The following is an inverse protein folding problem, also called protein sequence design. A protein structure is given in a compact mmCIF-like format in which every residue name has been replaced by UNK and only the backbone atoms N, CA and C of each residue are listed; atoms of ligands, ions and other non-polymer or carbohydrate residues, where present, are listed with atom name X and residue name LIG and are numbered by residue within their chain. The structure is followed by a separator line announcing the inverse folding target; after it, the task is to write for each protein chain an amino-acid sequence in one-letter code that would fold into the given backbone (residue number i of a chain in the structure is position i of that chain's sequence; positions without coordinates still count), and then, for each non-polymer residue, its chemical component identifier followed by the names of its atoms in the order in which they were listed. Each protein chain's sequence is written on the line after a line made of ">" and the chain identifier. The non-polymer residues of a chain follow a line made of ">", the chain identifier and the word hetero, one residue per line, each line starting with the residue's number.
data_IF_195972809374
#
_entry.id   IF_195972809374
#
_cell.length_a   1.000
_cell.length_b   1.000
_cell.length_c   1.000
_cell.angle_alpha   90.00
_cell.angle_beta   90.00
_cell.angle_gamma   90.00
#
_symmetry.space_group_name_H-M   'P 1'
#
loop_
_entity.id
_entity.type
_entity.pdbx_description
1 polymer ?
#
# COMPACT_ATOMS: atom_id res chain seq x y z
N UNK A 1 77.53 48.64 -15.90
CA UNK A 1 76.88 49.97 -15.51
C UNK A 1 75.52 49.14 -15.25
N UNK A 2 74.84 49.86 -13.73
CA UNK A 2 73.84 48.87 -13.26
C UNK A 2 72.35 48.98 -13.48
N UNK A 3 71.88 48.36 -13.38
CA UNK A 3 70.17 48.56 -13.43
C UNK A 3 69.71 47.60 -12.53
N UNK A 4 69.37 48.07 -11.00
CA UNK A 4 68.75 46.73 -10.21
C UNK A 4 67.52 47.25 -10.97
N UNK A 5 66.85 45.89 -10.51
CA UNK A 5 65.30 45.43 -10.71
C UNK A 5 64.91 45.03 -9.08
N UNK A 6 64.06 46.18 -8.88
CA UNK A 6 63.38 46.16 -7.52
C UNK A 6 62.15 45.16 -7.64
N UNK A 7 61.91 44.15 -7.15
CA UNK A 7 60.70 42.97 -7.11
C UNK A 7 59.72 44.06 -6.35
N UNK A 8 58.50 44.20 -7.23
CA UNK A 8 57.28 44.06 -6.12
C UNK A 8 56.26 43.73 -7.18
N UNK A 9 56.09 42.84 -7.15
CA UNK A 9 55.03 41.78 -7.20
C UNK A 9 54.63 41.05 -6.26
N UNK A 10 54.47 41.55 -4.61
CA UNK A 10 53.76 40.72 -3.69
C UNK A 10 52.52 41.62 -3.34
N UNK A 11 51.31 41.09 -3.73
CA UNK A 11 50.17 41.94 -3.19
C UNK A 11 49.07 41.20 -4.25
N UNK A 12 49.24 39.90 -5.20
CA UNK A 12 47.66 39.67 -5.59
C UNK A 12 47.60 38.08 -5.76
N UNK A 13 48.29 37.47 -4.33
CA UNK A 13 48.09 35.91 -4.06
C UNK A 13 47.64 35.30 -2.80
N UNK A 14 47.36 36.55 -2.08
CA UNK A 14 46.53 36.95 -0.55
C UNK A 14 45.50 36.63 -0.61
N UNK A 15 44.35 37.46 -1.54
CA UNK A 15 42.88 37.80 -1.23
C UNK A 15 42.43 36.59 -2.35
N UNK A 16 43.23 35.57 -3.27
CA UNK A 16 42.43 34.89 -4.05
C UNK A 16 42.51 33.59 -3.45
N UNK A 17 42.75 33.00 -2.46
CA UNK A 17 43.10 32.20 -1.22
C UNK A 17 41.83 32.24 -0.11
N UNK A 18 41.59 33.65 0.15
CA UNK A 18 40.71 34.20 0.98
C UNK A 18 38.97 34.03 0.05
N UNK A 19 39.21 33.77 -0.74
CA UNK A 19 37.50 33.79 -1.28
C UNK A 19 37.87 32.22 -1.96
N UNK A 20 38.70 31.32 -1.86
CA UNK A 20 38.25 30.34 -2.33
C UNK A 20 37.97 29.12 -1.03
N UNK A 21 38.78 29.64 0.34
CA UNK A 21 38.38 28.95 1.31
C UNK A 21 36.67 29.26 1.62
N UNK A 22 36.10 30.45 1.76
CA UNK A 22 34.94 30.71 1.49
C UNK A 22 33.37 30.04 0.81
N UNK A 23 33.82 29.38 -0.34
CA UNK A 23 33.02 28.99 -0.74
C UNK A 23 33.32 27.47 -0.52
N UNK A 24 34.25 26.63 0.21
CA UNK A 24 34.58 25.31 0.52
C UNK A 24 33.74 25.13 1.34
N UNK A 25 33.43 25.78 2.11
CA UNK A 25 32.36 25.95 3.76
C UNK A 25 31.19 25.76 3.59
N UNK A 26 30.21 26.21 2.32
CA UNK A 26 29.45 26.41 1.35
C UNK A 26 28.64 25.40 0.38
N UNK A 27 30.25 24.36 0.27
CA UNK A 27 30.08 23.39 -0.67
C UNK A 27 29.62 21.81 0.13
N UNK A 28 30.25 21.93 0.93
CA UNK A 28 30.28 20.56 1.95
C UNK A 28 29.04 20.69 2.65
N UNK A 29 27.95 21.38 2.23
CA UNK A 29 26.45 21.24 2.81
C UNK A 29 25.76 20.88 1.74
N UNK A 30 26.13 20.37 0.77
CA UNK A 30 25.28 19.95 -0.80
C UNK A 30 25.73 18.42 -1.15
N UNK A 31 25.42 17.89 -0.28
CA UNK A 31 25.45 16.51 -0.78
C UNK A 31 24.86 15.74 0.53
N UNK A 32 24.42 15.83 1.51
CA UNK A 32 23.25 14.56 1.90
C UNK A 32 22.42 13.82 0.73
N UNK A 33 23.37 12.62 0.33
CA UNK A 33 22.20 12.05 -0.43
C UNK A 33 20.94 11.50 0.01
N UNK A 34 19.96 11.75 -0.51
CA UNK A 34 18.72 11.82 0.26
C UNK A 34 19.02 10.57 -0.16
N UNK A 35 18.61 9.42 0.96
CA UNK A 35 18.25 8.25 0.23
C UNK A 35 16.86 7.68 0.13
N UNK A 36 16.27 7.54 -0.80
CA UNK A 36 14.85 7.45 -1.09
C UNK A 36 14.34 5.51 -0.92
N UNK A 37 13.04 5.24 -0.48
CA UNK A 37 12.61 4.31 -0.30
C UNK A 37 11.18 3.73 -1.52
N UNK A 38 11.12 2.99 -1.53
CA UNK A 38 9.65 2.93 -2.31
C UNK A 38 8.96 2.55 -1.10
N UNK A 39 7.88 3.13 -1.17
CA UNK A 39 6.71 2.52 0.21
C UNK A 39 5.24 1.83 -0.86
N UNK A 40 4.88 1.19 -0.38
CA UNK A 40 3.25 0.35 -0.56
C UNK A 40 2.67 0.46 0.57
N UNK A 41 1.82 1.36 -0.07
CA UNK A 41 0.41 1.23 1.32
C UNK A 41 -0.85 0.55 0.75
N UNK A 42 -1.06 -0.73 1.64
CA UNK A 42 -2.40 -1.27 1.69
C UNK A 42 -3.42 -1.06 2.75
N UNK A 43 -4.32 -0.45 1.36
CA UNK A 43 -5.78 -0.93 2.94
C UNK A 43 -6.43 -1.68 2.30
N UNK A 44 -6.44 -2.57 3.55
CA UNK A 44 -7.59 -3.88 3.07
C UNK A 44 -8.74 -3.52 3.88
N UNK A 45 -10.00 -4.46 3.06
CA UNK A 45 -11.21 -3.88 3.23
C UNK A 45 -12.19 -5.29 3.79
N UNK A 46 -13.07 -5.46 4.57
CA UNK A 46 -13.94 -6.10 4.86
C UNK A 46 -14.15 -7.69 3.79
N UNK A 47 -14.45 -7.16 2.67
CA UNK A 47 -15.02 -7.18 1.62
C UNK A 47 -13.93 -8.23 0.73
N UNK A 48 -12.45 -8.19 1.21
CA UNK A 48 -11.17 -8.68 0.59
C UNK A 48 -10.35 -8.07 -0.60
N UNK A 49 -11.16 -7.06 -1.18
CA UNK A 49 -10.38 -5.88 -1.68
C UNK A 49 -8.83 -5.19 -1.41
N UNK A 50 -8.04 -4.95 -1.97
CA UNK A 50 -6.88 -4.21 -1.36
C UNK A 50 -6.61 -2.93 -2.34
N UNK A 51 -6.85 -1.59 -1.67
CA UNK A 51 -6.19 -0.80 -2.53
C UNK A 51 -4.90 -0.43 -1.99
N UNK A 52 -4.11 -0.14 -3.17
CA UNK A 52 -2.62 -0.33 -3.09
C UNK A 52 -2.37 0.99 -3.81
N UNK A 53 -1.79 1.69 -3.19
CA UNK A 53 -0.70 3.27 -3.34
C UNK A 53 0.65 2.95 -3.37
N UNK A 54 1.27 3.35 -4.25
CA UNK A 54 2.74 3.61 -4.23
C UNK A 54 3.63 4.85 -4.42
N UNK A 55 4.46 4.91 -3.45
CA UNK A 55 5.28 6.43 -3.32
C UNK A 55 6.44 6.16 -3.26
N UNK A 56 7.36 7.34 -3.84
CA UNK A 56 8.83 7.38 -3.42
C UNK A 56 8.68 8.60 -2.56
N UNK A 57 9.49 7.98 -0.92
CA UNK A 57 9.25 9.07 0.43
C UNK A 57 11.36 9.19 0.46
N UNK A 58 11.31 10.27 0.79
CA UNK A 58 12.67 10.56 1.38
C UNK A 58 12.94 10.38 2.72
N UNK A 59 13.96 9.32 3.02
CA UNK A 59 14.50 9.23 4.36
C UNK A 59 14.97 10.12 4.85
N UNK A 60 14.72 11.68 5.01
CA UNK A 60 15.86 12.36 5.41
C UNK A 60 16.20 12.51 6.93
N UNK A 61 14.82 11.91 7.88
CA UNK A 61 15.06 11.37 8.97
C UNK A 61 14.15 10.72 9.44
N UNK A 62 14.85 9.69 9.59
CA UNK A 62 14.19 8.11 10.04
C UNK A 62 12.90 8.25 11.10
N UNK A 63 13.28 9.09 11.75
CA UNK A 63 11.70 8.99 13.24
C UNK A 63 10.93 9.89 12.43
N UNK A 64 10.73 11.35 12.08
CA UNK A 64 10.15 11.31 11.24
C UNK A 64 9.22 10.68 9.77
N UNK A 65 10.09 10.09 9.28
CA UNK A 65 9.32 9.13 8.40
C UNK A 65 8.56 7.91 8.78
N UNK A 66 9.19 7.56 10.19
CA UNK A 66 7.80 6.64 10.92
C UNK A 66 7.22 7.18 10.72
N UNK A 67 6.63 8.14 11.73
CA UNK A 67 5.98 8.93 12.41
C UNK A 67 4.90 9.06 11.11
N UNK A 68 4.98 9.64 10.05
CA UNK A 68 3.64 9.81 9.01
C UNK A 68 2.99 8.55 8.75
N UNK A 69 3.44 7.33 8.92
CA UNK A 69 2.83 5.78 8.95
C UNK A 69 2.03 5.74 10.54
N UNK A 70 1.97 6.54 11.25
CA UNK A 70 1.24 6.26 12.46
C UNK A 70 -0.23 6.28 12.51
N UNK A 71 0.04 4.34 12.80
CA UNK A 71 -1.63 3.49 12.63
C UNK A 71 -1.24 2.77 11.50
N UNK A 72 -0.52 3.10 10.69
CA UNK A 72 -0.50 1.54 10.10
C UNK A 72 0.45 0.54 10.24
N UNK A 73 0.59 -0.65 10.07
CA UNK A 73 1.19 -1.91 10.35
C UNK A 73 1.98 -1.86 9.12
N UNK A 74 3.80 -1.96 9.61
CA UNK A 74 4.22 -2.70 8.97
C UNK A 74 5.03 -4.14 8.60
N UNK A 75 4.42 -4.33 7.64
CA UNK A 75 4.47 -5.39 7.07
C UNK A 75 5.66 -6.67 6.61
N UNK A 76 6.16 -5.53 5.29
CA UNK A 76 7.79 -5.61 4.66
C UNK A 76 8.65 -4.76 5.11
N UNK A 77 9.64 -4.72 5.41
CA UNK A 77 10.79 -3.92 5.27
C UNK A 77 11.90 -4.42 4.39
N UNK A 78 12.45 -4.02 3.23
CA UNK A 78 13.64 -4.02 2.87
C UNK A 78 14.54 -2.70 2.79
N UNK A 79 15.97 -3.26 1.95
CA UNK A 79 16.57 -1.73 2.21
C UNK A 79 16.07 -0.78 1.48
N UNK A 80 15.55 -0.95 0.29
CA UNK A 80 14.74 0.33 -0.61
C UNK A 80 13.45 0.33 -0.70
N UNK A 81 12.92 -0.41 -0.03
CA UNK A 81 11.27 -0.94 -0.16
C UNK A 81 10.80 -0.96 1.28
N UNK A 82 9.36 -0.25 1.87
CA UNK A 82 8.47 -0.44 2.61
C UNK A 82 7.05 -0.93 2.80
N UNK A 83 6.33 -1.95 2.92
CA UNK A 83 5.34 -2.41 2.93
C UNK A 83 4.48 -2.00 4.06
N UNK A 84 3.40 -0.67 4.20
CA UNK A 84 2.07 -0.72 5.13
C UNK A 84 1.19 -1.41 4.75
N UNK A 85 0.35 -1.74 6.12
CA UNK A 85 -0.78 -2.34 5.39
C UNK A 85 -1.59 -1.89 7.04
N UNK A 86 -3.15 -1.01 6.21
CA UNK A 86 -4.33 -0.99 7.00
C UNK A 86 -5.03 -1.34 7.04
N UNK A 87 -6.16 -2.63 7.92
CA UNK A 87 -7.14 -2.94 8.10
C UNK A 87 -8.18 -1.58 8.06
N UNK A 88 -9.17 -1.59 7.05
CA UNK A 88 -10.69 -0.78 7.08
C UNK A 88 -11.59 -1.37 7.61
N UNK A 89 -12.34 -1.30 8.43
CA UNK A 89 -13.81 -1.58 8.73
C UNK A 89 -14.89 -1.33 8.01
N UNK A 90 -15.20 -1.45 6.75
CA UNK A 90 -15.76 -0.96 6.11
C UNK A 90 -15.39 -1.86 4.29
N UNK A 91 -16.45 -1.92 3.63
CA UNK A 91 -16.16 -2.18 2.10
C UNK A 91 -15.44 -1.32 0.97
N UNK A 92 -14.98 -2.23 0.44
CA UNK A 92 -14.43 -1.24 -0.58
C UNK A 92 -15.28 -0.50 -1.57
N UNK A 93 -14.87 0.82 -1.76
CA UNK A 93 -15.56 1.53 -2.66
C UNK A 93 -15.94 0.98 -3.90
N UNK A 94 -15.04 -0.12 -4.68
CA UNK A 94 -16.02 -0.69 -5.89
C UNK A 94 -16.27 -1.87 -5.60
N UNK A 95 -16.95 -2.45 -4.55
CA UNK A 95 -17.61 -2.84 -3.78
C UNK A 95 -18.82 -2.11 -3.32
N UNK A 96 -18.88 -1.26 -3.63
CA UNK A 96 -20.05 -0.23 -2.81
C UNK A 96 -20.25 -0.21 -4.19
N UNK A 97 -20.41 0.05 -5.49
CA UNK A 97 -20.81 0.26 -6.58
C UNK A 97 -21.15 -0.86 -7.53
N UNK A 98 -20.17 -2.24 -6.86
CA UNK A 98 -20.55 -3.66 -7.85
C UNK A 98 -20.25 -4.62 -7.01
N UNK A 99 -20.33 -4.68 -5.84
CA UNK A 99 -19.84 -6.04 -5.10
C UNK A 99 -21.32 -7.02 -4.86
N UNK A 100 -20.65 -7.99 -5.24
CA UNK A 100 -21.80 -9.29 -4.96
C UNK A 100 -21.19 -10.31 -4.29
N UNK A 101 -21.54 -11.40 -3.28
CA UNK A 101 -21.12 -12.54 -2.64
C UNK A 101 -21.71 -13.97 -3.65
N UNK A 102 -21.20 -14.55 -3.50
CA UNK A 102 -21.50 -16.08 -4.67
C UNK A 102 -20.44 -17.18 -4.05
N UNK A 103 -20.38 -18.07 -4.98
CA UNK A 103 -19.91 -19.25 -5.00
C UNK A 103 -18.43 -19.26 -5.55
N UNK A 104 -17.43 -19.72 -5.37
CA UNK A 104 -16.70 -20.57 -6.32
C UNK A 104 -16.91 -21.64 -7.05
N UNK A 105 -15.77 -21.51 -7.71
CA UNK A 105 -16.22 -23.13 -8.59
C UNK A 105 -16.03 -24.03 -7.79
N UNK A 106 -15.42 -24.52 -5.94
CA UNK A 106 -15.22 -25.25 -5.16
C UNK A 106 -16.15 -24.99 -4.45
N UNK A 107 -17.10 -24.38 -4.09
CA UNK A 107 -18.16 -24.27 -2.99
C UNK A 107 -17.52 -23.10 -2.21
N UNK A 108 -16.86 -22.23 -2.28
CA UNK A 108 -16.52 -21.13 -1.30
C UNK A 108 -17.13 -19.87 -1.55
N UNK A 109 -17.60 -19.56 -0.33
CA UNK A 109 -18.01 -18.27 -0.08
C UNK A 109 -17.27 -17.24 -0.63
N UNK A 110 -17.74 -16.10 -1.48
CA UNK A 110 -16.27 -15.79 -2.02
C UNK A 110 -17.13 -14.00 -2.17
N UNK A 111 -16.16 -12.83 -2.69
CA UNK A 111 -16.51 -11.94 -2.93
C UNK A 111 -16.23 -11.75 -4.46
N UNK A 112 -17.00 -11.02 -5.23
CA UNK A 112 -16.96 -11.01 -6.91
C UNK A 112 -17.30 -9.07 -7.22
N UNK A 113 -16.50 -8.89 -8.58
CA UNK A 113 -16.59 -7.45 -8.81
C UNK A 113 -17.49 -8.18 -9.94
N UNK A 114 -18.98 -7.03 -9.83
CA UNK A 114 -19.76 -7.64 -10.48
C UNK A 114 -20.38 -9.34 -10.83
N UNK A 115 -21.47 -9.87 -11.56
CA UNK A 115 -22.15 -11.22 -11.11
C UNK A 115 -21.10 -12.64 -10.88
N UNK A 116 -21.26 -13.26 -10.44
CA UNK A 116 -19.88 -14.92 -10.27
C UNK A 116 -20.54 -15.32 -11.61
N UNK A 117 -20.46 -15.51 -12.47
CA UNK A 117 -20.47 -16.01 -13.93
C UNK A 117 -18.62 -17.36 -13.81
N UNK A 118 -19.14 -17.79 -14.36
CA UNK A 118 -18.06 -18.84 -14.42
C UNK A 118 -17.03 -18.62 -14.95
N UNK A 119 -16.65 -17.66 -15.07
CA UNK A 119 -15.32 -16.79 -15.54
C UNK A 119 -14.68 -15.76 -14.72
N UNK A 120 -15.87 -15.41 -14.04
CA UNK A 120 -15.53 -14.34 -12.90
C UNK A 120 -14.50 -14.75 -12.03
N UNK A 121 -13.32 -14.18 -11.68
CA UNK A 121 -12.50 -14.26 -10.59
C UNK A 121 -12.53 -13.83 -9.01
N UNK A 122 -12.85 -14.33 -8.40
CA UNK A 122 -13.06 -14.32 -7.03
C UNK A 122 -12.19 -12.97 -6.23
N UNK A 123 -12.46 -11.80 -6.07
CA UNK A 123 -11.79 -11.11 -4.84
C UNK A 123 -11.05 -11.58 -3.60
N UNK A 124 -11.97 -12.44 -2.66
CA UNK A 124 -11.83 -13.23 -1.88
C UNK A 124 -12.54 -13.99 -1.65
N UNK A 125 -11.65 -15.34 -1.28
CA UNK A 125 -12.44 -16.65 -0.57
C UNK A 125 -12.84 -16.22 0.81
N UNK A 126 -13.55 -16.73 1.12
CA UNK A 126 -14.12 -16.42 2.79
C UNK A 126 -14.27 -18.05 3.62
N UNK A 127 -14.56 -18.82 3.20
CA UNK A 127 -14.96 -20.19 3.69
C UNK A 127 -15.52 -20.92 2.94
N UNK A 128 -15.59 -22.58 2.59
CA UNK A 128 -16.35 -23.41 2.52
C UNK A 128 -17.57 -23.32 3.11
N UNK A 129 -18.68 -23.49 2.36
CA UNK A 129 -20.30 -24.44 2.42
C UNK A 129 -20.29 -25.71 2.02
N UNK A 130 -21.13 -26.06 2.57
CA UNK A 130 -22.11 -27.88 2.07
C UNK A 130 -23.46 -27.17 1.45
N UNK A 131 -23.23 -27.05 0.26
CA UNK A 131 -24.24 -26.27 -0.85
C UNK A 131 -24.97 -27.64 -0.71
N UNK A 132 -25.23 -28.90 -0.49
CA UNK A 132 -26.26 -29.88 -0.49
C UNK A 132 -26.95 -29.48 0.96
N UNK A 133 -26.36 -28.78 1.95
CA UNK A 133 -27.66 -28.74 3.35
C UNK A 133 -28.06 -27.05 2.73
N UNK A 134 -28.29 -26.54 1.72
CA UNK A 134 -28.78 -25.28 1.20
C UNK A 134 -29.99 -25.27 0.92
N UNK A 135 -30.37 -24.25 1.17
CA UNK A 135 -32.12 -24.36 0.28
C UNK A 135 -32.27 -23.72 -0.92
N UNK A 136 -32.84 -24.17 -1.95
CA UNK A 136 -33.12 -24.18 -3.32
C UNK A 136 -33.13 -22.76 -3.72
N UNK A 137 -33.50 -21.63 -3.03
CA UNK A 137 -33.72 -20.34 -3.02
C UNK A 137 -32.49 -19.76 -2.86
N UNK A 138 -31.82 -19.91 -1.80
CA UNK A 138 -30.18 -19.66 -1.29
C UNK A 138 -29.34 -19.84 -2.11
N UNK A 139 -29.44 -21.16 -2.90
CA UNK A 139 -28.44 -21.50 -3.91
C UNK A 139 -28.45 -21.04 -5.04
N UNK A 140 -29.79 -20.71 -5.67
CA UNK A 140 -29.68 -19.35 -6.92
C UNK A 140 -29.50 -18.52 -6.15
N UNK A 141 -29.95 -17.49 -5.82
CA UNK A 141 -29.08 -16.30 -4.89
C UNK A 141 -27.46 -16.49 -5.21
N UNK A 142 -26.93 -17.05 -4.86
CA UNK A 142 -25.20 -17.10 -4.51
C UNK A 142 -25.30 -17.52 -6.56
N UNK A 143 -25.70 -18.49 -6.47
CA UNK A 143 -25.72 -18.39 -8.35
C UNK A 143 -25.54 -17.58 -9.13
N UNK A 144 -26.82 -16.56 -9.00
CA UNK A 144 -27.06 -15.23 -9.37
C UNK A 144 -25.94 -14.30 -8.68
N UNK A 145 -25.21 -14.18 -7.58
CA UNK A 145 -24.75 -13.58 -6.98
C UNK A 145 -25.64 -12.24 -5.90
N UNK A 146 -25.38 -12.30 -5.00
CA UNK A 146 -26.03 -11.59 -3.80
C UNK A 146 -25.65 -10.35 -3.75
N UNK A 147 -25.85 -9.02 -4.62
CA UNK A 147 -25.39 -8.21 -4.41
C UNK A 147 -25.41 -7.73 -2.72
N UNK A 148 -24.46 -7.00 -2.23
CA UNK A 148 -23.89 -6.26 -1.16
C UNK A 148 -23.96 -4.23 -1.52
N UNK A 149 -24.21 -3.85 -0.74
CA UNK A 149 -23.40 -2.18 -1.33
C UNK A 149 -23.35 -1.20 -0.10
N UNK A 150 -23.57 -1.72 1.43
CA UNK A 150 -22.93 -1.23 2.92
C UNK A 150 -22.76 -2.21 3.17
N UNK A 151 -21.51 -2.23 4.05
CA UNK A 151 -20.91 -3.16 5.03
C UNK A 151 -21.63 -3.96 5.82
N UNK A 152 -23.41 -3.44 6.89
CA UNK A 152 -24.29 -4.02 7.23
C UNK A 152 -25.03 -5.03 6.40
N UNK A 153 -25.09 -5.08 5.10
CA UNK A 153 -25.59 -5.98 4.41
C UNK A 153 -24.36 -7.18 3.64
N UNK A 154 -23.29 -6.76 3.10
CA UNK A 154 -22.31 -7.88 3.53
C UNK A 154 -21.88 -8.46 4.56
N UNK A 155 -21.92 -8.46 5.81
CA UNK A 155 -21.08 -9.03 7.43
C UNK A 155 -22.92 -9.90 7.52
N UNK A 156 -24.05 -9.39 7.35
CA UNK A 156 -25.16 -10.00 7.20
C UNK A 156 -25.41 -11.20 6.46
N UNK A 157 -25.21 -10.92 5.22
CA UNK A 157 -24.71 -12.50 4.06
C UNK A 157 -23.87 -12.95 4.80
N UNK A 158 -22.76 -12.43 5.11
CA UNK A 158 -21.49 -13.68 5.62
C UNK A 158 -22.40 -14.36 7.18
N UNK A 159 -22.85 -13.20 7.81
CA UNK A 159 -23.73 -14.18 8.97
C UNK A 159 -24.42 -15.41 8.98
N UNK A 160 -25.35 -15.20 7.56
CA UNK A 160 -26.44 -16.06 7.06
C UNK A 160 -26.07 -17.62 6.29
N UNK A 161 -24.70 -16.90 6.12
CA UNK A 161 -24.14 -18.23 5.72
C UNK A 161 -23.10 -19.31 5.70
N UNK A 162 -22.81 -18.59 7.40
CA UNK A 162 -22.38 -19.07 8.69
C UNK A 162 -22.83 -20.43 9.19
N UNK A 163 -24.11 -20.82 9.57
CA UNK A 163 -24.53 -21.72 9.50
C UNK A 163 -24.47 -23.12 8.50
N UNK A 164 -24.02 -22.75 6.84
CA UNK A 164 -24.14 -23.90 6.06
C UNK A 164 -22.36 -24.58 6.43
N UNK A 165 -21.38 -23.40 7.18
CA UNK A 165 -19.89 -23.60 6.73
C UNK A 165 -19.16 -25.55 7.44
N UNK A 166 -18.64 -25.60 6.17
CA UNK A 166 -17.75 -27.38 6.29
C UNK A 166 -16.86 -27.52 7.81
N UNK A 167 -17.13 -28.09 9.03
CA UNK A 167 -16.26 -28.09 10.15
C UNK A 167 -14.94 -28.21 9.29
N UNK A 168 -14.66 -28.78 8.85
CA UNK A 168 -13.35 -28.59 7.87
C UNK A 168 -13.10 -27.53 7.24
N UNK A 169 -12.97 -26.42 7.63
CA UNK A 169 -12.16 -25.28 7.52
C UNK A 169 -11.01 -24.91 7.07
N UNK A 170 -9.95 -24.57 6.55
CA UNK A 170 -9.07 -24.41 5.93
C UNK A 170 -8.60 -23.18 7.16
#
# INVERSE_FOLDING_TARGET
>A
MKVKIKYFVTGLIMTSVLFFALDMEAAEHLQKESKTINVQLEKVYLDGDVSIERQRASLEDKDTFWAQYKGWTLVEQREDFALFRKQIDDISPLSKANGYIGLSEDGVISTFHGRPDGWAEPIHLFFQIDTSRLESHVEQQLAQGIPFRTKDEFEHVLEVMKPYRNEQSF
#
